data_IF_563484529929
#
_entry.id   IF_563484529929
#
_cell.length_a   1.000
_cell.length_b   1.000
_cell.length_c   1.000
_cell.angle_alpha   90.00
_cell.angle_beta   90.00
_cell.angle_gamma   90.00
#
_symmetry.space_group_name_H-M   'P 1'
#
loop_
_entity.id
_entity.type
_entity.pdbx_description
1 polymer ?
#
# COMPACT_ATOMS: atom_id res chain seq x y z
N UNK A 1 -43.12 -16.63 27.06
CA UNK A 1 -42.37 -17.89 26.42
C UNK A 1 -40.86 -17.56 25.87
N UNK A 2 -39.66 -17.50 26.44
CA UNK A 2 -38.61 -16.90 26.18
C UNK A 2 -37.88 -17.47 24.63
N UNK A 3 -37.62 -16.12 23.82
CA UNK A 3 -36.70 -16.78 22.86
C UNK A 3 -35.32 -16.35 23.17
N UNK A 4 -34.63 -17.70 23.08
CA UNK A 4 -33.31 -17.86 23.19
C UNK A 4 -32.08 -16.73 22.77
N UNK A 5 -31.36 -15.74 22.51
CA UNK A 5 -30.70 -15.22 22.01
C UNK A 5 -29.54 -16.26 21.93
N UNK A 6 -29.06 -16.15 20.56
CA UNK A 6 -28.09 -17.42 20.35
C UNK A 6 -26.82 -16.33 20.47
N UNK A 7 -25.82 -16.75 21.40
CA UNK A 7 -24.78 -16.41 21.46
C UNK A 7 -23.62 -16.33 20.41
N UNK A 8 -23.30 -15.99 19.46
CA UNK A 8 -22.22 -16.27 18.67
C UNK A 8 -20.81 -16.61 19.70
N UNK A 9 -20.38 -17.86 19.40
CA UNK A 9 -19.60 -18.60 20.05
C UNK A 9 -18.41 -17.47 19.20
N UNK A 10 -17.55 -16.90 20.13
CA UNK A 10 -16.17 -16.18 20.24
C UNK A 10 -15.03 -17.29 20.70
N UNK A 11 -14.22 -17.95 19.29
CA UNK A 11 -13.69 -18.73 19.00
C UNK A 11 -12.51 -18.40 20.07
N UNK A 12 -12.04 -18.47 21.35
CA UNK A 12 -11.05 -18.27 21.78
C UNK A 12 -9.52 -18.16 21.33
N UNK A 13 -9.33 -17.38 20.59
CA UNK A 13 -7.92 -16.24 20.97
C UNK A 13 -7.87 -15.48 21.71
N UNK A 14 -6.28 -16.11 21.75
CA UNK A 14 -5.99 -14.60 23.26
C UNK A 14 -6.29 -13.54 23.12
N UNK A 15 -5.60 -12.55 24.02
CA UNK A 15 -5.45 -10.91 23.80
C UNK A 15 -3.92 -10.90 23.59
N UNK A 16 -3.83 -10.11 22.41
CA UNK A 16 -2.67 -9.53 21.96
C UNK A 16 -2.06 -9.01 23.22
N UNK A 17 -1.02 -9.06 23.94
CA UNK A 17 -0.26 -8.54 25.23
C UNK A 17 0.69 -7.60 25.18
N UNK A 18 1.87 -8.12 23.78
CA UNK A 18 3.02 -7.79 23.14
C UNK A 18 2.97 -8.21 22.02
N UNK A 19 4.45 -7.56 21.14
CA UNK A 19 4.60 -7.85 20.42
C UNK A 19 6.16 -7.86 20.18
N UNK A 20 6.44 -9.58 19.87
CA UNK A 20 7.91 -9.65 19.60
C UNK A 20 8.75 -9.09 18.87
N UNK A 21 9.78 -8.41 18.37
CA UNK A 21 9.95 -7.64 17.19
C UNK A 21 11.15 -7.63 16.63
N UNK A 22 11.69 -8.64 15.50
CA UNK A 22 13.40 -9.10 15.19
C UNK A 22 13.76 -8.67 13.90
N UNK A 23 14.48 -8.27 13.83
CA UNK A 23 15.44 -7.69 12.14
C UNK A 23 15.35 -9.23 11.49
N UNK A 24 14.49 -9.44 10.16
CA UNK A 24 14.18 -9.93 9.41
C UNK A 24 15.07 -10.22 8.30
N UNK A 25 15.32 -9.10 7.68
CA UNK A 25 16.32 -8.63 6.83
C UNK A 25 17.16 -7.82 6.59
N UNK A 26 18.35 -7.37 6.59
CA UNK A 26 18.98 -5.97 7.45
C UNK A 26 19.60 -5.95 5.59
N UNK A 27 20.61 -4.33 6.32
CA UNK A 27 21.49 -3.97 5.10
C UNK A 27 20.69 -3.55 3.56
N UNK A 28 19.41 -3.30 3.73
CA UNK A 28 18.41 -2.34 2.55
C UNK A 28 19.01 -1.07 2.84
N UNK A 29 18.49 -0.65 1.57
CA UNK A 29 18.65 0.62 1.33
C UNK A 29 17.61 1.55 0.69
N UNK A 30 16.38 1.84 1.85
CA UNK A 30 15.03 3.07 1.57
C UNK A 30 14.71 1.44 1.06
N UNK A 31 14.07 0.09 1.50
CA UNK A 31 12.86 -0.54 1.85
C UNK A 31 11.89 -0.21 1.66
N UNK A 32 10.91 -0.91 0.71
CA UNK A 32 9.91 0.04 -0.07
C UNK A 32 8.55 -0.76 0.16
N UNK A 33 9.22 -2.09 -0.21
CA UNK A 33 7.50 -3.52 -0.11
C UNK A 33 8.23 -4.32 0.21
N UNK A 34 7.58 -5.33 0.71
CA UNK A 34 7.91 -6.74 0.47
C UNK A 34 6.83 -7.80 -0.09
N UNK A 35 6.89 -8.60 -0.36
CA UNK A 35 5.97 -9.98 -0.92
C UNK A 35 6.80 -11.48 -0.93
N UNK A 36 6.15 -12.70 -1.42
CA UNK A 36 5.98 -13.77 -1.26
C UNK A 36 5.90 -14.26 -2.69
N UNK A 37 6.73 -15.25 -2.88
CA UNK A 37 6.07 -16.21 -4.33
C UNK A 37 5.53 -17.32 -3.79
N UNK A 38 4.65 -17.90 -4.28
CA UNK A 38 4.09 -19.08 -3.55
C UNK A 38 5.33 -20.39 -2.90
N UNK A 39 6.47 -20.50 -3.50
CA UNK A 39 7.43 -20.91 -2.99
C UNK A 39 8.07 -20.31 -1.53
N UNK A 40 7.78 -19.62 -0.91
CA UNK A 40 8.40 -19.28 -0.41
C UNK A 40 9.74 -17.82 -0.34
N UNK A 41 9.90 -17.70 -2.02
CA UNK A 41 10.82 -16.95 -1.99
C UNK A 41 10.35 -15.17 -1.59
N UNK A 42 11.33 -14.09 -1.20
CA UNK A 42 10.73 -13.22 -0.78
C UNK A 42 11.54 -12.37 -1.92
N UNK A 43 10.63 -11.20 -1.65
CA UNK A 43 10.66 -10.04 -3.10
C UNK A 43 10.71 -8.70 -1.76
N UNK A 44 11.68 -7.58 -2.04
CA UNK A 44 12.04 -6.64 -1.91
C UNK A 44 11.97 -5.86 -2.76
N UNK A 45 11.06 -4.54 -2.96
CA UNK A 45 11.28 -3.27 -3.40
C UNK A 45 12.56 -2.15 -2.69
N UNK A 46 13.27 -2.07 -3.11
CA UNK A 46 14.16 -0.70 -2.57
C UNK A 46 14.27 0.55 -3.43
N UNK A 47 13.93 1.68 -2.79
CA UNK A 47 13.69 3.13 -3.67
C UNK A 47 14.68 3.33 -4.39
N UNK A 48 16.13 3.06 -4.38
CA UNK A 48 17.20 3.26 -5.05
C UNK A 48 16.67 2.63 -6.50
N UNK A 49 16.08 1.83 -6.64
CA UNK A 49 15.44 0.40 -7.90
C UNK A 49 16.52 -0.44 -7.72
N UNK A 50 16.14 -0.92 -6.86
CA UNK A 50 16.43 -2.62 -6.90
C UNK A 50 15.22 -3.00 -6.56
N UNK A 51 14.53 -4.42 -7.35
CA UNK A 51 13.77 -5.48 -6.54
C UNK A 51 15.00 -7.05 -6.73
N UNK A 52 15.02 -7.17 -5.05
CA UNK A 52 15.67 -7.81 -4.66
C UNK A 52 15.38 -9.27 -4.44
N UNK A 53 15.14 -10.64 -5.05
CA UNK A 53 14.53 -11.52 -5.06
C UNK A 53 15.36 -12.58 -4.19
N UNK A 54 15.05 -13.28 -3.14
CA UNK A 54 16.07 -13.80 -2.09
C UNK A 54 15.32 -15.51 -2.45
N UNK A 55 16.00 -16.48 -3.79
CA UNK A 55 15.39 -17.76 -3.85
C UNK A 55 15.93 -18.66 -2.57
N UNK A 56 17.23 -18.39 -1.97
CA UNK A 56 18.21 -19.53 -1.27
C UNK A 56 17.91 -19.02 0.28
N UNK A 57 16.49 -18.61 0.86
CA UNK A 57 16.65 -17.51 1.63
C UNK A 57 17.24 -16.06 1.99
N UNK A 58 16.87 -15.55 3.33
CA UNK A 58 17.49 -14.24 3.06
C UNK A 58 18.70 -13.47 3.29
N UNK A 59 19.23 -14.98 3.84
CA UNK A 59 20.61 -14.98 4.37
C UNK A 59 21.53 -15.36 3.54
N UNK A 60 20.94 -15.16 2.12
CA UNK A 60 21.72 -15.64 0.83
C UNK A 60 21.70 -13.98 0.27
N UNK A 61 22.54 -14.14 -0.94
CA UNK A 61 22.80 -13.11 -1.62
C UNK A 61 21.47 -13.37 -2.86
N UNK A 62 20.56 -12.02 -2.52
CA UNK A 62 19.29 -11.86 -3.73
C UNK A 62 19.68 -12.13 -5.30
N UNK A 63 19.06 -12.63 -6.00
CA UNK A 63 19.02 -12.10 -7.36
C UNK A 63 18.20 -10.73 -6.98
N UNK A 64 19.06 -9.90 -8.23
CA UNK A 64 19.07 -8.09 -7.95
C UNK A 64 18.68 -7.69 -9.68
N UNK A 65 16.91 -7.10 -9.56
CA UNK A 65 17.27 -6.55 -10.54
C UNK A 65 17.13 -5.53 -10.67
N UNK A 66 17.80 -4.47 -11.70
CA UNK A 66 18.30 -2.86 -11.67
C UNK A 66 17.79 -2.39 -12.58
N UNK A 67 16.51 -1.76 -13.41
CA UNK A 67 16.36 -1.19 -14.33
C UNK A 67 16.71 0.67 -14.39
N UNK A 68 17.58 0.70 -15.45
CA UNK A 68 18.86 2.13 -15.70
C UNK A 68 17.92 2.94 -16.10
N UNK A 69 16.50 2.70 -15.84
CA UNK A 69 15.57 4.07 -16.41
C UNK A 69 14.88 4.78 -14.98
N UNK A 70 15.22 3.72 -13.37
CA UNK A 70 14.77 4.51 -12.57
C UNK A 70 15.04 5.79 -12.37
N UNK A 71 13.55 6.42 -11.38
CA UNK A 71 14.27 8.02 -11.41
C UNK A 71 14.44 7.83 -9.66
N UNK A 72 14.73 8.07 -8.88
CA UNK A 72 15.25 7.53 -7.47
C UNK A 72 15.16 9.21 -7.14
N UNK A 73 14.21 10.17 -7.12
CA UNK A 73 14.10 11.45 -6.63
C UNK A 73 12.88 11.69 -5.79
N UNK A 74 13.10 12.75 -4.50
CA UNK A 74 12.19 12.73 -3.83
C UNK A 74 11.35 11.64 -3.46
N UNK A 75 10.11 11.56 -3.56
CA UNK A 75 10.03 10.33 -3.15
C UNK A 75 9.12 9.39 -4.14
N UNK A 76 9.77 9.68 -5.29
CA UNK A 76 10.06 8.87 -6.64
C UNK A 76 10.71 7.14 -6.09
N UNK A 77 11.20 6.45 -7.24
CA UNK A 77 12.24 5.21 -6.92
C UNK A 77 11.25 4.37 -7.53
N UNK A 78 11.78 3.02 -7.15
CA UNK A 78 11.32 1.75 -7.65
C UNK A 78 10.39 1.70 -6.12
N UNK A 79 9.19 1.56 -6.19
CA UNK A 79 7.73 1.66 -5.13
C UNK A 79 7.19 0.65 -4.67
N UNK A 80 6.16 0.38 -4.92
CA UNK A 80 5.22 -0.45 -4.28
C UNK A 80 5.22 -2.27 -5.52
N UNK A 81 4.98 -3.56 -4.90
CA UNK A 81 5.22 -4.52 -5.44
C UNK A 81 4.11 -5.15 -4.78
N UNK A 82 3.53 -6.16 -5.81
CA UNK A 82 2.38 -6.94 -5.56
C UNK A 82 2.85 -8.35 -6.67
N UNK A 83 2.50 -9.29 -6.34
CA UNK A 83 2.80 -10.77 -7.09
C UNK A 83 0.85 -11.11 -7.47
N UNK A 84 1.19 -11.57 -8.49
CA UNK A 84 0.05 -12.09 -9.11
C UNK A 84 -0.14 -13.07 -8.19
N UNK A 85 -1.64 -13.43 -8.50
CA UNK A 85 -2.22 -14.70 -7.59
C UNK A 85 -2.10 -15.87 -8.51
N UNK A 86 -1.89 -15.77 -9.09
CA UNK A 86 -1.54 -16.92 -10.52
C UNK A 86 0.27 -16.92 -10.64
N UNK A 87 1.10 -16.49 -9.98
CA UNK A 87 2.36 -16.30 -10.28
C UNK A 87 2.67 -17.58 -10.77
N UNK A 88 2.33 -19.03 -10.22
CA UNK A 88 2.86 -20.37 -10.60
C UNK A 88 2.51 -20.69 -11.92
N UNK A 89 1.78 -20.13 -12.26
CA UNK A 89 1.10 -19.70 -14.03
C UNK A 89 1.61 -19.62 -15.29
N UNK A 90 1.97 -18.06 -14.46
CA UNK A 90 2.50 -16.75 -15.53
C UNK A 90 3.70 -16.29 -15.05
N UNK A 91 4.10 -16.15 -13.76
CA UNK A 91 5.82 -15.66 -13.29
C UNK A 91 5.06 -13.72 -13.06
N UNK A 92 4.17 -13.53 -13.01
CA UNK A 92 4.19 -12.17 -13.18
C UNK A 92 4.04 -11.45 -11.67
N UNK A 93 5.07 -10.31 -11.66
CA UNK A 93 5.01 -9.41 -10.21
C UNK A 93 4.99 -7.93 -10.55
N UNK A 94 4.26 -7.33 -10.15
CA UNK A 94 3.94 -6.14 -10.59
C UNK A 94 4.96 -4.73 -9.84
N UNK A 95 5.34 -3.64 -10.26
CA UNK A 95 6.27 -2.86 -9.54
C UNK A 95 5.77 -1.79 -10.10
N UNK A 96 5.79 -0.89 -8.99
CA UNK A 96 5.57 0.57 -9.33
C UNK A 96 6.68 1.20 -9.52
N UNK A 97 7.07 2.21 -10.09
CA UNK A 97 8.45 3.19 -10.09
C UNK A 97 7.95 4.41 -10.78
N UNK A 98 8.92 5.22 -10.50
CA UNK A 98 9.17 6.55 -11.73
C UNK A 98 10.33 5.98 -12.13
N UNK A 99 10.36 6.52 -13.41
CA UNK A 99 10.64 5.83 -14.80
C UNK A 99 10.80 7.04 -15.75
N UNK A 100 12.17 7.26 -16.41
CA UNK A 100 12.59 8.10 -17.44
C UNK A 100 13.13 7.49 -18.51
N UNK A 101 11.88 7.52 -19.70
CA UNK A 101 12.19 6.50 -20.75
C UNK A 101 11.68 8.12 -22.13
N UNK A 102 13.04 7.88 -23.32
CA UNK A 102 12.93 8.83 -23.88
C UNK A 102 12.86 10.31 -23.42
N UNK A 103 13.84 10.57 -22.27
CA UNK A 103 13.29 11.87 -21.59
C UNK A 103 12.17 12.35 -20.95
N UNK A 104 11.06 11.38 -21.30
CA UNK A 104 9.58 12.46 -20.41
C UNK A 104 9.91 11.43 -19.26
N UNK A 105 9.66 11.39 -17.62
CA UNK A 105 9.51 11.55 -16.49
C UNK A 105 7.85 10.96 -15.77
N UNK A 106 7.74 9.87 -16.14
CA UNK A 106 6.62 9.69 -15.18
C UNK A 106 6.60 8.50 -14.26
N UNK A 107 5.27 8.36 -13.73
CA UNK A 107 5.44 7.09 -12.56
C UNK A 107 4.26 5.94 -13.24
N UNK A 108 4.52 5.02 -13.25
CA UNK A 108 4.02 3.95 -14.04
C UNK A 108 4.26 2.42 -13.43
N UNK A 109 3.37 1.86 -13.90
CA UNK A 109 3.30 0.53 -13.16
C UNK A 109 3.60 -0.45 -14.48
N UNK A 110 4.87 -1.35 -13.65
CA UNK A 110 5.69 -2.13 -14.48
C UNK A 110 5.52 -3.68 -14.18
N UNK A 111 5.20 -4.49 -15.47
CA UNK A 111 5.14 -6.04 -15.02
C UNK A 111 6.18 -6.70 -15.24
N UNK A 112 6.91 -7.33 -14.67
CA UNK A 112 7.83 -8.65 -14.33
C UNK A 112 7.39 -9.94 -15.02
N UNK A 113 7.74 -10.28 -15.89
CA UNK A 113 7.77 -11.98 -16.02
C UNK A 113 8.96 -12.92 -15.70
N UNK A 114 8.68 -13.04 -13.94
CA UNK A 114 9.84 -13.64 -13.73
C UNK A 114 9.94 -15.11 -14.17
N UNK A 115 11.04 -16.13 -13.80
CA UNK A 115 11.02 -17.48 -14.58
C UNK A 115 10.67 -18.09 -13.08
N UNK A 116 9.49 -19.50 -13.51
CA UNK A 116 9.11 -20.07 -12.56
C UNK A 116 9.68 -21.43 -12.21
N UNK A 117 9.26 -21.47 -11.19
CA UNK A 117 8.94 -21.41 -10.21
C UNK A 117 9.70 -20.60 -9.17
N UNK A 118 10.87 -20.35 -9.40
CA UNK A 118 11.99 -19.66 -8.20
C UNK A 118 12.06 -18.43 -8.14
N UNK A 119 11.69 -17.56 -9.64
CA UNK A 119 11.89 -16.31 -9.99
C UNK A 119 13.40 -15.67 -9.66
N UNK A 120 14.41 -16.82 -10.24
CA UNK A 120 15.33 -16.41 -10.24
C UNK A 120 15.94 -16.19 -11.42
N UNK A 121 15.37 -15.69 -12.24
CA UNK A 121 15.35 -14.49 -13.63
C UNK A 121 14.78 -13.86 -14.21
N UNK A 122 14.83 -12.95 -14.79
CA UNK A 122 13.75 -11.83 -15.84
C UNK A 122 13.45 -12.58 -17.17
N UNK A 123 12.50 -12.77 -17.46
CA UNK A 123 12.25 -13.41 -18.94
C UNK A 123 11.61 -12.32 -19.50
N UNK A 124 10.63 -11.00 -19.24
CA UNK A 124 10.22 -10.47 -19.80
C UNK A 124 9.90 -9.00 -18.89
N UNK A 125 9.88 -7.63 -19.58
CA UNK A 125 9.55 -6.70 -18.86
C UNK A 125 7.87 -5.84 -19.75
N UNK A 126 6.89 -5.66 -19.26
CA UNK A 126 6.04 -4.69 -19.75
C UNK A 126 5.24 -3.92 -18.94
N UNK A 127 5.57 -2.54 -19.67
CA UNK A 127 4.82 -1.44 -18.82
C UNK A 127 3.50 -1.55 -19.18
N UNK A 128 2.74 -1.82 -18.30
CA UNK A 128 0.83 -1.80 -18.13
C UNK A 128 0.05 -0.97 -17.87
N UNK A 129 0.98 0.67 -17.00
CA UNK A 129 0.39 1.45 -16.50
C UNK A 129 1.70 2.78 -17.03
N UNK A 130 1.28 3.54 -17.78
CA UNK A 130 2.44 4.95 -17.89
C UNK A 130 1.05 6.04 -18.11
N UNK A 131 1.69 7.40 -17.65
CA UNK A 131 1.65 8.34 -17.83
C UNK A 131 1.01 8.52 -16.35
N UNK A 132 1.06 8.22 -15.20
CA UNK A 132 0.75 8.84 -14.04
C UNK A 132 1.35 9.91 -13.64
N UNK A 133 1.16 10.97 -13.80
CA UNK A 133 2.03 12.55 -13.49
C UNK A 133 2.96 12.23 -12.63
N UNK A 134 4.31 12.91 -12.63
CA UNK A 134 5.50 13.06 -11.89
C UNK A 134 5.91 14.55 -12.22
N UNK A 135 6.22 14.92 -11.42
CA UNK A 135 6.60 16.49 -11.01
C UNK A 135 8.31 16.68 -10.49
N UNK A 136 8.19 16.91 -9.38
CA UNK A 136 9.43 16.59 -8.85
C UNK A 136 10.22 15.65 -7.78
N UNK A 137 9.07 14.87 -8.02
CA UNK A 137 9.48 13.15 -7.05
C UNK A 137 8.24 13.67 -5.84
N UNK A 138 7.41 14.74 -5.46
CA UNK A 138 6.34 14.58 -4.57
C UNK A 138 5.13 13.63 -5.33
N UNK A 139 4.61 13.33 -3.79
CA UNK A 139 3.53 12.33 -3.90
C UNK A 139 3.79 11.13 -5.05
N UNK A 140 4.27 10.23 -5.55
CA UNK A 140 4.50 9.89 -6.63
C UNK A 140 3.59 8.86 -6.29
N UNK A 141 2.96 8.39 -4.79
CA UNK A 141 2.03 7.16 -4.62
C UNK A 141 2.52 5.92 -4.89
N UNK A 142 2.58 5.45 -5.15
CA UNK A 142 2.08 3.95 -6.25
C UNK A 142 2.32 2.73 -5.01
N UNK A 143 0.95 2.52 -4.76
CA UNK A 143 1.11 0.89 -4.19
C UNK A 143 -0.19 -0.23 -5.15
N UNK A 144 0.35 -1.45 -5.46
CA UNK A 144 -0.56 -2.43 -5.91
C UNK A 144 -0.86 -3.23 -5.20
N UNK A 145 -2.29 -3.61 -5.08
CA UNK A 145 -2.99 -4.66 -4.34
C UNK A 145 -3.74 -5.60 -5.44
N UNK A 146 -3.71 -6.68 -5.71
CA UNK A 146 -5.48 -7.81 -5.98
C UNK A 146 -6.01 -7.22 -4.79
N UNK A 147 -7.42 -6.78 -5.53
CA UNK A 147 -8.55 -6.97 -4.52
C UNK A 147 -9.03 -8.51 -4.77
N UNK A 148 -10.28 -8.83 -3.76
CA UNK A 148 -11.24 -10.00 -4.35
C UNK A 148 -11.66 -10.58 -5.33
N UNK A 149 -12.16 -9.27 -6.25
CA UNK A 149 -12.64 -9.34 -7.18
C UNK A 149 -11.74 -9.33 -8.27
N UNK A 150 -10.00 -9.78 -7.80
CA UNK A 150 -9.00 -10.41 -8.67
C UNK A 150 -8.88 -8.95 -9.90
N UNK A 151 -9.20 -8.04 -9.22
CA UNK A 151 -8.29 -7.02 -10.09
C UNK A 151 -6.96 -6.34 -9.61
N UNK A 152 -6.49 -5.60 -10.14
CA UNK A 152 -5.77 -4.91 -9.73
C UNK A 152 -5.39 -3.17 -9.11
N UNK A 153 -5.69 -3.14 -8.12
CA UNK A 153 -5.74 -1.76 -7.15
C UNK A 153 -4.50 -0.97 -6.75
N UNK A 154 -4.69 0.22 -7.16
CA UNK A 154 -3.12 1.02 -7.59
C UNK A 154 -3.65 2.41 -6.71
N UNK A 155 -3.13 2.69 -5.60
CA UNK A 155 -3.19 4.27 -4.99
C UNK A 155 -2.49 5.09 -6.08
N UNK A 156 -2.39 6.27 -6.38
CA UNK A 156 -1.68 7.10 -7.17
C UNK A 156 -1.32 8.78 -6.28
N UNK A 157 -0.31 9.35 -6.84
CA UNK A 157 -0.49 10.51 -5.98
C UNK A 157 -0.78 11.57 -7.17
N UNK A 158 -0.59 12.92 -6.70
CA UNK A 158 -1.43 14.20 -7.40
C UNK A 158 0.00 14.86 -8.27
N UNK A 159 1.35 14.03 -8.08
CA UNK A 159 2.46 14.56 -8.30
C UNK A 159 2.74 16.54 -7.67
N UNK A 160 1.65 16.89 -6.69
CA UNK A 160 2.03 17.97 -6.94
C UNK A 160 1.33 18.63 -7.72
N UNK A 161 0.56 18.42 -8.31
CA UNK A 161 0.02 19.61 -9.74
C UNK A 161 -1.61 19.58 -9.39
N UNK A 162 -2.17 20.74 -8.92
CA UNK A 162 -3.71 21.10 -8.33
C UNK A 162 -4.95 20.65 -9.58
N UNK A 163 -4.24 20.13 -10.62
CA UNK A 163 -5.16 20.12 -11.77
C UNK A 163 -5.70 18.34 -11.83
N UNK A 164 -4.55 17.64 -11.11
CA UNK A 164 -4.63 16.09 -11.69
C UNK A 164 -5.69 15.51 -10.52
N UNK A 165 -5.95 15.72 -9.43
CA UNK A 165 -6.86 15.12 -8.52
C UNK A 165 -8.57 15.17 -9.16
N UNK A 166 -8.82 16.07 -9.85
CA UNK A 166 -10.21 16.46 -10.38
C UNK A 166 -10.51 16.05 -11.88
N UNK A 167 -9.16 15.80 -12.61
CA UNK A 167 -8.89 15.88 -14.14
C UNK A 167 -9.38 14.18 -14.19
N UNK A 168 -10.33 13.88 -15.20
CA UNK A 168 -11.04 12.40 -15.11
C UNK A 168 -9.60 12.01 -16.30
N UNK A 169 -8.88 12.39 -17.19
CA UNK A 169 -8.01 11.83 -18.17
C UNK A 169 -6.50 11.87 -17.40
N UNK A 170 -6.14 12.73 -16.19
CA UNK A 170 -5.43 11.98 -14.85
C UNK A 170 -5.34 10.99 -14.65
N UNK A 171 -4.28 10.04 -14.51
CA UNK A 171 -4.24 9.28 -13.95
C UNK A 171 -3.53 9.15 -11.79
N UNK A 172 -3.40 10.95 -11.92
CA UNK A 172 -2.32 11.40 -10.30
C UNK A 172 -4.19 11.93 -9.96
N UNK A 173 -3.75 11.76 -8.17
CA UNK A 173 -4.84 11.36 -7.28
C UNK A 173 -6.02 10.65 -7.64
N UNK A 174 -5.66 9.71 -7.48
CA UNK A 174 -6.99 8.78 -8.10
C UNK A 174 -6.40 7.14 -7.17
N UNK A 175 -7.63 6.50 -7.15
CA UNK A 175 -7.13 4.76 -7.01
C UNK A 175 -7.79 3.60 -8.38
N UNK A 176 -6.81 3.71 -8.78
CA UNK A 176 -6.89 3.06 -10.43
C UNK A 176 -7.62 1.80 -9.63
N UNK A 177 -8.35 0.76 -10.66
CA UNK A 177 -8.75 -0.20 -10.72
C UNK A 177 -8.99 -1.09 -12.03
N UNK A 178 -7.59 -1.64 -12.07
CA UNK A 178 -7.59 -2.14 -13.43
C UNK A 178 -7.28 -3.21 -13.66
N UNK A 179 -7.41 -4.15 -15.00
CA UNK A 179 -7.09 -5.69 -15.24
C UNK A 179 -5.53 -5.81 -15.08
N UNK A 180 -4.78 -7.29 -15.68
CA UNK A 180 -3.59 -7.66 -15.32
C UNK A 180 -2.74 -7.03 -16.80
N UNK A 181 -3.59 -6.55 -17.58
CA UNK A 181 -2.77 -5.79 -19.02
C UNK A 181 -3.32 -4.13 -18.29
N UNK A 182 -3.68 -3.51 -17.48
CA UNK A 182 -3.73 -2.14 -17.20
C UNK A 182 -4.88 -1.58 -17.92
N UNK A 183 -6.38 -2.55 -18.86
CA UNK A 183 -7.45 -2.40 -18.83
C UNK A 183 -7.97 -1.36 -17.44
N UNK A 184 -9.02 -0.68 -17.49
CA UNK A 184 -10.68 -0.56 -16.94
C UNK A 184 -10.64 -1.54 -16.63
N UNK A 185 -11.00 -1.82 -15.38
CA UNK A 185 -11.92 -3.01 -15.03
C UNK A 185 -13.59 -2.66 -15.26
N UNK A 186 -14.11 -3.75 -15.55
CA UNK A 186 -15.62 -3.36 -15.56
C UNK A 186 -16.28 -2.64 -14.36
N UNK A 187 -17.07 -1.87 -14.26
CA UNK A 187 -18.05 -0.80 -13.68
C UNK A 187 -17.11 -0.16 -13.33
N UNK A 188 -16.12 0.42 -13.59
CA UNK A 188 -15.31 1.46 -13.41
C UNK A 188 -15.96 2.51 -14.50
N UNK A 189 -16.47 3.89 -13.50
CA UNK A 189 -17.19 4.92 -13.99
C UNK A 189 -16.86 5.25 -15.63
N UNK A 190 -17.41 5.78 -16.45
CA UNK A 190 -17.27 6.06 -17.53
C UNK A 190 -15.86 5.09 -18.67
N UNK A 191 -15.91 4.06 -18.11
CA UNK A 191 -14.68 3.59 -18.52
C UNK A 191 -13.56 4.06 -18.36
N UNK A 192 -13.42 4.62 -17.44
CA UNK A 192 -11.36 5.31 -16.96
C UNK A 192 -11.25 3.90 -16.07
N UNK A 193 -9.57 4.31 -16.09
CA UNK A 193 -8.93 3.34 -15.23
C UNK A 193 -8.56 3.35 -14.09
N UNK A 194 -9.44 4.60 -13.54
CA UNK A 194 -9.77 4.91 -12.00
C UNK A 194 -10.93 4.32 -11.22
N UNK A 195 -11.34 3.94 -10.20
CA UNK A 195 -12.17 3.45 -9.70
C UNK A 195 -13.02 4.90 -8.50
N UNK A 196 -11.94 5.63 -8.08
CA UNK A 196 -12.19 6.86 -7.20
C UNK A 196 -11.54 7.87 -7.52
N UNK A 197 -11.64 9.05 -7.04
CA UNK A 197 -10.58 10.32 -7.89
C UNK A 197 -10.83 11.22 -6.84
N UNK A 198 -9.92 12.60 -6.66
CA UNK A 198 -9.65 13.76 -5.69
C UNK A 198 -8.79 13.20 -4.03
N UNK A 199 -7.97 12.39 -4.74
CA UNK A 199 -7.23 12.05 -3.59
C UNK A 199 -5.70 12.85 -4.12
N UNK A 200 -4.87 13.27 -2.93
CA UNK A 200 -3.68 13.83 -3.02
C UNK A 200 -2.33 12.95 -2.83
N UNK A 201 -2.09 11.93 -1.71
CA UNK A 201 -1.12 11.11 -2.17
C UNK A 201 -1.47 9.77 -1.38
N UNK A 202 -1.98 8.22 -2.37
CA UNK A 202 -2.74 7.39 -1.83
C UNK A 202 -0.99 6.63 -1.67
N UNK A 203 -1.10 6.05 -0.25
CA UNK A 203 0.36 5.62 -0.23
C UNK A 203 -0.16 3.94 0.17
N UNK A 204 -0.99 3.69 1.07
CA UNK A 204 -1.57 2.48 1.17
C UNK A 204 -3.19 2.05 0.23
N UNK A 205 -2.98 0.77 0.01
CA UNK A 205 -3.82 -0.02 -0.23
C UNK A 205 -4.49 -1.98 0.24
N UNK A 206 -5.22 -1.74 1.20
CA UNK A 206 -5.38 -3.19 1.67
C UNK A 206 -6.85 -3.78 1.78
N UNK A 207 -7.26 -4.95 1.87
CA UNK A 207 -8.55 -5.68 1.64
C UNK A 207 -8.44 -6.85 2.71
N UNK A 208 -9.71 -6.62 3.33
CA UNK A 208 -9.82 -7.90 4.50
C UNK A 208 -10.31 -9.17 3.92
N UNK A 209 -9.94 -10.26 3.82
CA UNK A 209 -10.28 -11.23 3.16
C UNK A 209 -11.98 -11.93 3.87
N UNK A 210 -12.22 -11.59 5.00
CA UNK A 210 -13.33 -12.02 5.66
C UNK A 210 -14.81 -11.26 5.45
N UNK A 211 -14.98 -10.15 4.84
CA UNK A 211 -15.55 -9.20 4.15
C UNK A 211 -15.38 -8.86 2.93
N UNK A 212 -14.64 -9.06 2.25
CA UNK A 212 -14.11 -7.95 1.54
C UNK A 212 -13.75 -6.62 1.49
N UNK A 213 -13.44 -5.90 2.46
CA UNK A 213 -13.69 -4.35 3.21
C UNK A 213 -11.89 -4.05 2.13
N UNK A 214 -12.00 -3.13 1.55
CA UNK A 214 -11.03 -2.55 1.02
C UNK A 214 -10.98 -1.01 1.75
N UNK A 215 -9.89 -0.88 1.45
CA UNK A 215 -9.04 0.68 2.81
C UNK A 215 -8.40 0.75 1.76
N UNK A 216 -7.90 2.92 1.72
CA UNK A 216 -6.89 3.19 1.30
C UNK A 216 -6.11 4.26 1.94
N UNK A 217 -4.81 4.34 2.40
CA UNK A 217 -4.16 5.34 3.43
C UNK A 217 -3.62 6.30 2.42
N UNK A 218 -3.70 7.64 2.75
CA UNK A 218 -3.00 8.55 2.23
C UNK A 218 -2.32 9.77 2.92
N UNK A 219 -2.04 10.80 2.42
CA UNK A 219 -1.42 12.04 3.49
C UNK A 219 -1.39 13.08 3.15
N UNK A 220 -2.28 13.90 3.97
CA UNK A 220 -2.75 15.37 4.23
C UNK A 220 -1.24 16.03 3.94
N UNK A 221 -1.43 17.28 3.75
CA UNK A 221 -0.78 18.88 3.57
C UNK A 221 0.11 18.24 5.23
N UNK A 222 -0.88 19.05 5.78
CA UNK A 222 0.21 19.25 7.57
C UNK A 222 -0.76 19.09 8.34
N UNK A 223 -2.32 17.98 8.14
CA UNK A 223 -2.95 17.71 8.81
C UNK A 223 -3.65 17.09 7.81
N UNK A 224 -5.07 16.11 8.77
CA UNK A 224 -5.79 15.31 7.98
C UNK A 224 -5.02 14.00 7.00
N UNK A 225 -4.17 13.35 7.69
CA UNK A 225 -3.43 12.02 7.01
C UNK A 225 -4.91 11.18 6.87
N UNK A 226 -5.47 10.92 6.07
CA UNK A 226 -6.86 9.87 6.54
C UNK A 226 -6.61 8.34 5.45
N UNK A 227 -7.62 7.48 6.45
CA UNK A 227 -8.13 6.62 5.90
C UNK A 227 -9.37 6.19 5.40
N UNK A 228 -9.39 5.57 3.69
CA UNK A 228 -10.53 5.84 3.31
C UNK A 228 -11.22 4.42 2.68
N UNK A 229 -12.12 4.09 2.76
CA UNK A 229 -13.09 3.17 2.34
C UNK A 229 -12.73 3.24 0.81
N UNK A 230 -12.32 1.98 -0.01
CA UNK A 230 -12.28 1.75 -1.62
C UNK A 230 -13.97 2.13 -1.94
N UNK A 231 -14.58 2.91 -2.32
CA UNK A 231 -15.53 3.24 -3.03
C UNK A 231 -15.43 4.07 -4.25
N UNK A 232 -16.54 3.81 -4.96
CA UNK A 232 -16.38 4.46 -6.25
C UNK A 232 -16.80 6.16 -5.62
N UNK A 233 -16.33 7.10 -6.14
CA UNK A 233 -16.68 8.81 -5.90
C UNK A 233 -15.85 9.16 -6.22
N UNK A 234 -16.00 10.75 -5.64
CA UNK A 234 -15.08 12.08 -5.44
C UNK A 234 -14.43 11.99 -3.91
N UNK A 235 -13.45 11.66 -3.33
CA UNK A 235 -12.86 12.17 -1.98
C UNK A 235 -12.52 13.61 -1.77
N UNK A 236 -12.91 14.32 -2.68
CA UNK A 236 -12.62 16.02 -3.13
C UNK A 236 -11.12 17.04 -2.81
N UNK A 237 -10.31 16.20 -2.70
CA UNK A 237 -8.82 17.19 -2.87
C UNK A 237 -9.30 17.75 -4.37
N UNK A 238 -8.70 19.14 -3.59
CA UNK A 238 -8.82 19.83 -4.94
C UNK A 238 -8.05 21.34 -4.46
N UNK A 239 -6.06 21.51 -4.37
CA UNK A 239 -5.55 22.17 -4.28
C UNK A 239 -5.68 23.28 -5.48
N UNK A 240 -6.46 24.13 -6.09
CA UNK A 240 -6.63 25.19 -6.80
C UNK A 240 -7.09 25.95 -6.31
N UNK A 241 -6.55 27.64 -6.89
CA UNK A 241 -5.84 27.22 -8.00
C UNK A 241 -4.31 27.59 -7.52
N UNK A 242 -3.97 27.03 -8.42
CA UNK A 242 -1.79 26.29 -8.23
C UNK A 242 -2.11 25.45 -7.61
N UNK A 243 -1.48 25.27 -6.73
CA UNK A 243 -1.12 23.99 -5.43
C UNK A 243 -1.33 24.51 -4.25
N UNK A 244 -2.64 24.49 -3.68
CA UNK A 244 -2.75 25.12 -2.12
C UNK A 244 -2.86 24.24 -1.37
N UNK A 245 -2.13 24.05 -0.17
CA UNK A 245 -2.16 23.03 0.85
C UNK A 245 -2.92 23.63 1.66
N UNK A 246 -3.70 24.24 1.90
CA UNK A 246 -4.48 25.33 2.87
C UNK A 246 -6.04 24.61 2.58
N UNK A 247 -6.21 23.89 1.55
CA UNK A 247 -7.75 23.40 0.90
C UNK A 247 -8.03 22.25 2.20
N UNK A 248 -8.95 21.87 2.41
CA UNK A 248 -9.55 20.49 3.15
C UNK A 248 -9.36 19.25 2.42
N UNK A 249 -8.55 18.41 2.55
CA UNK A 249 -8.68 16.88 2.12
C UNK A 249 -9.64 16.77 1.65
N UNK A 250 -10.82 16.53 2.10
CA UNK A 250 -12.11 16.83 1.70
C UNK A 250 -13.54 18.06 1.60
N UNK A 251 -13.38 18.35 0.35
CA UNK A 251 -13.91 19.71 0.15
C UNK A 251 -15.17 19.82 -0.50
N UNK A 252 -16.57 19.16 1.05
CA UNK A 252 -17.90 19.56 0.95
C UNK A 252 -18.36 20.62 0.40
N UNK A 253 -17.73 21.71 0.40
CA UNK A 253 -18.74 23.39 -0.17
C UNK A 253 -18.35 22.79 -1.64
N UNK A 254 -16.96 22.54 -1.97
CA UNK A 254 -17.16 22.60 -3.57
C UNK A 254 -17.31 21.15 -4.04
N UNK A 255 -17.50 20.28 -3.52
CA UNK A 255 -18.02 18.88 -3.48
C UNK A 255 -19.13 18.13 -2.47
N UNK A 256 -20.46 18.71 -2.46
CA UNK A 256 -20.90 18.58 -1.79
C UNK A 256 -21.29 16.64 -1.77
N UNK A 257 -21.37 16.44 -2.53
CA UNK A 257 -21.02 14.67 -2.30
C UNK A 257 -19.89 13.88 -2.41
N UNK A 258 -19.00 14.46 -2.26
CA UNK A 258 -17.74 13.72 -1.65
C UNK A 258 -17.40 12.57 -0.92
N UNK A 259 -17.01 11.73 -0.75
CA UNK A 259 -17.05 10.89 0.15
C UNK A 259 -16.00 11.28 1.46
N UNK A 260 -16.52 11.36 2.52
CA UNK A 260 -15.61 11.33 3.52
C UNK A 260 -14.78 10.37 4.14
N UNK A 261 -13.43 10.73 4.53
CA UNK A 261 -12.87 9.57 5.13
C UNK A 261 -13.39 9.02 6.30
N UNK A 262 -12.93 7.74 6.44
CA UNK A 262 -13.64 6.96 8.07
C UNK A 262 -12.89 7.29 8.85
N UNK A 263 -11.24 7.53 8.78
CA UNK A 263 -11.15 8.07 10.00
C UNK A 263 -10.12 9.57 9.15
N UNK A 264 -9.39 10.67 10.20
CA UNK A 264 -8.55 11.28 9.68
C UNK A 264 -8.00 11.68 11.03
N UNK A 265 -6.24 12.22 11.25
CA UNK A 265 -5.63 12.70 12.07
C UNK A 265 -6.08 14.19 12.21
N UNK A 266 -6.75 14.49 11.50
CA UNK A 266 -6.29 16.04 12.37
C UNK A 266 -4.82 16.57 12.32
N UNK A 267 -4.55 17.28 13.13
CA UNK A 267 -2.92 18.23 13.05
C UNK A 267 -2.81 17.25 14.87
N UNK A 268 -1.45 16.75 14.52
CA UNK A 268 -0.91 16.70 13.59
C UNK A 268 -0.74 15.35 12.22
N UNK A 269 -0.42 15.47 11.33
CA UNK A 269 -0.08 14.38 10.25
C UNK A 269 0.71 13.28 11.18
N UNK A 270 0.48 11.93 10.72
CA UNK A 270 1.61 10.71 11.21
C UNK A 270 1.85 10.47 9.94
N UNK A 271 1.68 10.91 8.91
CA UNK A 271 2.42 10.54 7.33
C UNK A 271 2.10 9.25 7.35
N UNK A 272 0.86 8.44 6.97
CA UNK A 272 0.50 7.17 7.07
C UNK A 272 0.77 6.59 5.72
N UNK A 273 1.37 5.38 5.22
CA UNK A 273 1.70 4.73 4.44
C UNK A 273 1.84 3.56 4.05
N UNK A 274 2.47 2.17 3.68
CA UNK A 274 1.60 1.69 3.37
C UNK A 274 0.56 0.75 4.45
N UNK A 275 0.18 0.08 4.11
CA UNK A 275 -1.79 -0.60 4.90
C UNK A 275 -1.32 -2.36 4.69
N UNK A 276 -1.88 -2.80 5.69
CA UNK A 276 -2.20 -4.66 5.23
C UNK A 276 -3.32 -4.71 6.88
N UNK A 277 -4.27 -5.36 6.60
CA UNK A 277 -4.92 -5.93 7.59
C UNK A 277 -4.09 -7.13 7.91
N UNK A 278 -4.47 -7.33 9.50
CA UNK A 278 -3.77 -8.62 9.95
C UNK A 278 -4.93 -9.57 10.11
N UNK A 279 -4.55 -11.10 9.61
CA UNK A 279 -5.28 -12.07 9.58
C UNK A 279 -5.29 -13.61 10.38
N UNK A 280 -5.92 -14.29 11.08
CA UNK A 280 -5.49 -15.97 11.20
C UNK A 280 -5.26 -15.55 12.56
N UNK A 281 -5.80 -16.55 13.25
CA UNK A 281 -6.22 -16.82 14.95
C UNK A 281 -4.67 -16.94 15.56
N UNK A 282 -3.18 -17.17 15.06
CA UNK A 282 -2.62 -16.44 15.61
C UNK A 282 -2.09 -15.21 16.08
N UNK A 283 -3.09 -13.97 15.19
CA UNK A 283 -3.17 -12.63 15.95
C UNK A 283 -4.55 -12.62 17.21
N UNK A 284 -5.09 -13.90 17.34
CA UNK A 284 -6.40 -13.31 18.49
C UNK A 284 -6.96 -12.25 18.20
N UNK A 285 -7.13 -11.40 19.10
CA UNK A 285 -8.03 -10.32 19.12
C UNK A 285 -7.62 -9.32 18.18
N UNK A 286 -6.34 -9.15 17.83
CA UNK A 286 -6.15 -8.67 16.79
C UNK A 286 -6.08 -9.22 14.72
N UNK A 287 -6.69 -10.13 15.02
CA UNK A 287 -7.68 -11.49 13.98
C UNK A 287 -8.40 -10.06 13.16
N UNK A 288 -8.25 -9.40 11.92
CA UNK A 288 -8.47 -8.27 11.00
C UNK A 288 -8.73 -6.70 11.36
N UNK A 289 -7.55 -6.32 12.35
CA UNK A 289 -7.53 -5.00 12.49
C UNK A 289 -6.58 -4.82 11.32
N UNK A 290 -6.47 -3.19 11.08
CA UNK A 290 -5.47 -2.82 10.02
C UNK A 290 -4.38 -2.08 10.57
N UNK A 291 -3.51 -2.58 9.81
CA UNK A 291 -1.97 -2.28 10.19
C UNK A 291 -1.38 -1.19 9.19
N UNK A 292 -0.67 -0.40 9.96
CA UNK A 292 -0.69 0.78 9.04
C UNK A 292 0.54 1.62 9.60
N UNK A 293 1.94 1.70 8.63
CA UNK A 293 3.05 1.99 8.80
C UNK A 293 3.18 3.39 9.03
N UNK A 294 3.67 4.35 9.23
CA UNK A 294 3.59 5.78 9.56
C UNK A 294 5.16 6.29 9.64
N UNK A 295 5.12 7.31 8.47
CA UNK A 295 6.79 7.87 8.09
C UNK A 295 6.90 8.87 9.20
N UNK A 296 6.04 9.89 9.91
CA UNK A 296 6.66 10.80 10.65
C UNK A 296 6.73 10.83 11.75
N UNK A 297 5.30 9.76 12.27
CA UNK A 297 5.10 9.29 13.62
C UNK A 297 6.03 8.13 13.84
N UNK A 298 6.84 7.38 12.90
CA UNK A 298 7.96 6.36 13.26
C UNK A 298 7.55 5.30 14.17
N UNK A 299 6.15 5.20 14.33
CA UNK A 299 5.60 3.76 14.70
C UNK A 299 4.50 2.93 13.73
N UNK A 300 4.14 1.85 13.80
CA UNK A 300 2.80 1.39 13.20
C UNK A 300 1.86 1.66 13.99
N UNK A 301 0.85 1.76 13.41
CA UNK A 301 -0.57 2.19 13.86
C UNK A 301 -1.47 1.48 13.50
N UNK A 302 -2.27 0.99 14.47
CA UNK A 302 -3.45 -0.16 14.54
C UNK A 302 -4.41 0.77 14.83
N UNK A 303 -5.39 -0.16 13.54
CA UNK A 303 -7.06 0.56 13.36
C UNK A 303 -7.85 -0.53 13.74
N UNK A 304 -8.97 -0.37 14.67
CA UNK A 304 -10.01 -1.49 14.68
C UNK A 304 -11.10 -0.77 13.48
N UNK A 305 -11.10 -1.82 12.80
CA UNK A 305 -12.37 -1.31 11.55
C UNK A 305 -13.29 -2.43 11.85
N UNK A 306 -14.62 -1.83 11.94
CA UNK A 306 -15.99 -2.22 11.84
C UNK A 306 -16.02 -3.04 10.25
N UNK A 307 -17.35 -4.21 10.82
CA UNK A 307 -17.51 -4.48 9.13
C UNK A 307 -18.62 -3.73 8.23
N UNK A 308 -18.59 -2.20 8.83
CA UNK A 308 -19.68 -1.44 8.17
C UNK A 308 -18.54 -0.61 8.13
N UNK A 309 -17.25 -0.25 8.06
CA UNK A 309 -16.23 0.49 7.56
C UNK A 309 -15.88 1.77 8.86
N UNK A 310 -16.46 1.23 10.09
CA UNK A 310 -16.01 2.81 10.79
C UNK A 310 -14.78 2.27 11.81
N UNK A 311 -14.12 3.28 11.83
CA UNK A 311 -12.71 3.09 12.66
C UNK A 311 -13.46 3.13 14.55
N UNK A 312 -13.31 2.47 14.89
CA UNK A 312 -13.65 1.99 16.23
C UNK A 312 -12.96 2.28 17.36
N UNK A 313 -11.53 2.15 17.40
CA UNK A 313 -10.53 2.30 17.91
C UNK A 313 -8.97 2.25 17.43
N UNK A 314 -7.65 2.64 17.35
CA UNK A 314 -7.00 2.88 17.11
C UNK A 314 -5.59 3.30 18.45
N UNK A 315 -4.65 2.65 17.48
CA UNK A 315 -3.44 3.18 18.56
C UNK A 315 -2.07 2.54 18.26
N UNK A 316 -0.97 3.63 18.48
CA UNK A 316 0.33 3.22 18.35
C UNK A 316 1.10 2.12 18.78
N UNK A 317 1.67 1.55 17.95
CA UNK A 317 2.99 0.04 18.20
C UNK A 317 3.98 0.28 17.63
N UNK A 318 5.06 -0.40 18.24
CA UNK A 318 6.59 -0.69 17.41
C UNK A 318 6.97 0.91 17.55
N UNK A 319 6.84 1.75 18.50
CA UNK A 319 7.29 3.05 17.92
C UNK A 319 9.08 3.27 18.43
N UNK A 320 9.31 2.50 18.82
CA UNK A 320 10.98 2.56 18.63
C UNK A 320 11.82 2.04 17.35
N UNK A 321 11.70 1.66 16.07
CA UNK A 321 11.92 1.38 14.89
C UNK A 321 12.44 2.45 13.62
N UNK A 322 12.08 3.89 14.36
CA UNK A 322 11.98 5.00 13.04
C UNK A 322 10.91 4.75 12.62
N UNK A 323 11.45 5.22 11.01
CA UNK A 323 10.06 5.70 9.82
C UNK A 323 9.63 3.82 9.35
N UNK A 324 8.61 3.85 9.54
CA UNK A 324 7.88 2.62 8.91
C UNK A 324 7.89 2.74 7.79
N UNK A 325 7.46 1.76 6.53
CA UNK A 325 7.44 2.35 5.27
C UNK A 325 6.09 1.07 4.98
N UNK A 326 5.81 -0.15 4.98
CA UNK A 326 4.85 -0.83 4.52
C UNK A 326 4.75 -1.85 5.30
N UNK A 327 4.20 -2.42 5.95
CA UNK A 327 3.17 -3.41 6.73
C UNK A 327 2.61 -4.64 5.54
N UNK A 328 3.14 -5.83 5.72
CA UNK A 328 2.45 -6.89 5.53
C UNK A 328 2.86 -8.06 6.05
N UNK A 329 1.48 -8.97 5.45
CA UNK A 329 1.63 -10.35 6.14
C UNK A 329 2.29 -11.38 5.37
N UNK A 330 3.04 -12.36 6.17
CA UNK A 330 3.60 -13.61 5.57
C UNK A 330 2.58 -14.82 5.26
N UNK A 331 3.17 -15.57 4.48
CA UNK A 331 2.54 -16.42 4.20
C UNK A 331 2.63 -17.72 5.65
N UNK A 332 3.23 -17.32 6.41
CA UNK A 332 3.33 -17.99 7.74
C UNK A 332 2.61 -17.21 8.50
N UNK A 333 1.49 -16.39 7.95
CA UNK A 333 0.99 -15.69 9.08
C UNK A 333 1.73 -14.33 9.79
N UNK A 334 2.40 -14.22 9.94
CA UNK A 334 3.56 -13.02 11.17
C UNK A 334 3.21 -11.78 10.17
N UNK A 335 3.50 -10.65 10.81
CA UNK A 335 3.83 -9.24 10.21
C UNK A 335 5.28 -8.90 9.79
N UNK A 336 5.50 -8.52 8.40
CA UNK A 336 6.69 -8.38 8.33
C UNK A 336 6.67 -6.48 7.54
N UNK A 337 7.62 -5.91 8.36
CA UNK A 337 7.26 -4.12 8.01
C UNK A 337 8.77 -3.24 7.51
N UNK A 338 8.81 -3.35 6.62
CA UNK A 338 9.93 -2.30 6.03
C UNK A 338 10.10 -1.06 6.82
N UNK A 339 11.16 -0.97 6.78
CA UNK A 339 11.65 0.65 7.66
C UNK A 339 11.79 1.64 6.08
N UNK A 340 12.20 2.96 6.33
CA UNK A 340 12.87 3.90 5.48
C UNK A 340 14.35 4.07 5.93
N UNK A 341 14.89 3.47 6.43
CA UNK A 341 16.64 3.53 6.38
C UNK A 341 17.21 3.04 5.24
N UNK A 342 17.92 4.16 5.20
CA UNK A 342 18.97 4.51 3.60
C UNK A 342 20.66 4.07 4.23
N UNK A 343 21.32 3.95 3.00
CA UNK A 343 22.43 3.67 2.67
C UNK A 343 22.99 2.29 3.11
N UNK A 344 22.50 1.15 2.83
CA UNK A 344 22.43 0.12 3.95
C UNK A 344 22.18 -0.01 5.46
N UNK A 345 21.53 1.39 5.61
CA UNK A 345 20.71 0.99 7.40
C UNK A 345 19.26 0.76 7.45
N UNK A 346 18.59 0.17 6.28
CA UNK A 346 17.37 0.13 6.17
C UNK A 346 17.24 -2.08 6.94
N UNK A 347 15.77 -2.00 7.49
CA UNK A 347 15.59 -3.22 7.39
C UNK A 347 14.09 -3.54 6.93
N UNK A 348 13.72 -4.58 7.24
CA UNK A 348 12.47 -5.69 7.36
C UNK A 348 12.45 -6.41 8.70
N UNK A 349 11.31 -5.76 9.31
CA UNK A 349 11.02 -6.21 10.83
C UNK A 349 10.49 -7.32 10.48
N UNK A 350 10.42 -8.54 11.10
CA UNK A 350 9.52 -9.51 11.30
C UNK A 350 8.83 -9.56 12.97
N UNK A 351 7.10 -9.57 12.84
CA UNK A 351 6.42 -8.72 14.16
C UNK A 351 6.09 -10.39 14.83
N UNK A 352 5.86 -10.56 16.02
CA UNK A 352 5.15 -11.81 15.64
C UNK A 352 4.10 -11.22 17.41
N UNK A 353 3.31 -11.53 17.50
CA UNK A 353 2.00 -11.30 18.70
C UNK A 353 2.81 -12.17 19.43
N UNK A 354 3.01 -11.43 20.89
CA UNK A 354 2.50 -12.39 22.49
C UNK A 354 1.17 -12.29 23.01
N UNK A 355 0.58 -13.96 22.83
CA UNK A 355 -1.00 -13.64 23.39
C UNK A 355 -0.81 -14.02 24.68
N UNK A 356 -1.70 -13.36 25.90
CA UNK A 356 -2.31 -13.95 27.12
C UNK A 356 -3.59 -14.30 26.70
N UNK A 357 -3.45 -15.56 27.70
CA UNK A 357 -5.11 -16.32 27.82
C UNK A 357 -6.20 -15.29 28.10
#
# INVERSE_FOLDING_TARGET
MAGSGGDGGSAGGGVVSGLDVSTFIAGLDKPWDIAWLPNGTVLVTERPGRLNVYVDGVDAQPFTVTPDDVVANGEGGMLGLEVDPNFAINGYVYVCMASNVAGATDVRLVRYALETPNGNSVVNRTDIVQGMPYSSGRHSGCRPRFGPDGYLWVGTGDAALGTTPQDDDSLGGKVLRIDRNGAAAPGNAGGYRWFSKGHRNTQGVAFRSADDLGVSTEHGPSIDDEVNLLVAGNFGWDPVPGYNESVPMTDLVKFPNAVEAIWSTGSPTLALSGATFIEGNTWGDWNGVLAVATLKATHLHIYVVSSEGEVTDHFPVIEDRGRLRSPRQGPDGLLYVTDDGGGAGGEVLQVTPVLSP
#
